data_IF_046902582603
#
_entry.id   IF_046902582603
#
_cell.length_a   1.000
_cell.length_b   1.000
_cell.length_c   1.000
_cell.angle_alpha   90.00
_cell.angle_beta   90.00
_cell.angle_gamma   90.00
#
_symmetry.space_group_name_H-M   'P 1'
#
loop_
_entity.id
_entity.type
_entity.pdbx_description
1 polymer ?
#
# COMPACT_ATOMS: atom_id res chain seq x y z
N UNK A 1 23.61 53.37 -8.07
CA UNK A 1 22.17 51.77 -8.50
C UNK A 1 22.83 50.95 -9.07
N UNK A 2 24.23 50.87 -9.42
CA UNK A 2 24.67 50.35 -10.44
C UNK A 2 24.92 48.28 -10.21
N UNK A 3 25.94 48.61 -8.70
CA UNK A 3 26.18 47.58 -8.10
C UNK A 3 25.54 45.89 -8.31
N UNK A 4 24.13 46.79 -7.42
CA UNK A 4 23.53 46.06 -6.72
C UNK A 4 22.10 45.23 -8.23
N UNK A 5 22.36 46.15 -9.36
CA UNK A 5 21.77 45.63 -10.64
C UNK A 5 22.30 44.46 -11.02
N UNK A 6 24.09 44.74 -11.36
CA UNK A 6 25.06 43.61 -10.85
C UNK A 6 25.06 42.62 -10.72
N UNK A 7 24.58 42.40 -9.51
CA UNK A 7 24.73 41.33 -8.37
C UNK A 7 23.03 40.76 -9.25
N UNK A 8 22.02 41.10 -9.09
CA UNK A 8 21.54 40.34 -9.85
C UNK A 8 20.98 40.26 -11.34
N UNK A 9 21.67 40.68 -11.90
CA UNK A 9 21.83 40.26 -13.21
C UNK A 9 22.69 38.63 -13.30
N UNK A 10 23.65 38.72 -12.51
CA UNK A 10 24.51 37.97 -12.00
C UNK A 10 23.77 36.85 -11.58
N UNK A 11 23.59 36.60 -11.03
CA UNK A 11 22.51 36.00 -10.07
C UNK A 11 21.36 35.07 -10.91
N UNK A 12 20.66 35.74 -12.01
CA UNK A 12 19.61 35.27 -13.02
C UNK A 12 20.39 34.32 -13.85
N UNK A 13 21.30 35.18 -14.76
CA UNK A 13 22.66 34.46 -15.46
C UNK A 13 22.94 33.07 -14.58
N UNK A 14 23.53 32.78 -13.19
CA UNK A 14 23.69 31.56 -12.88
C UNK A 14 22.63 30.83 -12.43
N UNK A 15 21.17 31.41 -11.88
CA UNK A 15 19.99 30.28 -11.79
C UNK A 15 19.40 29.96 -13.02
N UNK A 16 19.38 30.81 -13.90
CA UNK A 16 19.19 30.20 -15.69
C UNK A 16 19.98 28.82 -15.93
N UNK A 17 21.32 29.04 -16.02
CA UNK A 17 22.61 28.14 -16.27
C UNK A 17 22.51 26.73 -15.24
N UNK A 18 22.18 27.07 -13.88
CA UNK A 18 22.24 26.12 -13.12
C UNK A 18 20.85 25.25 -13.91
N UNK A 19 19.55 25.71 -13.70
CA UNK A 19 18.11 25.48 -14.32
C UNK A 19 18.46 24.45 -15.96
N UNK A 20 19.20 24.71 -16.67
CA UNK A 20 19.94 24.35 -17.72
C UNK A 20 20.63 23.07 -17.84
N UNK A 21 21.39 23.06 -16.57
CA UNK A 21 22.08 21.92 -16.05
C UNK A 21 21.71 21.06 -15.84
N UNK A 22 20.78 20.78 -14.71
CA UNK A 22 19.58 19.97 -14.17
C UNK A 22 18.74 19.55 -14.87
N UNK A 23 18.25 20.25 -15.99
CA UNK A 23 16.89 19.62 -17.05
C UNK A 23 17.85 18.59 -17.87
N UNK A 24 18.88 19.06 -18.25
CA UNK A 24 20.03 18.14 -19.01
C UNK A 24 20.55 16.63 -18.58
N UNK A 25 20.89 17.05 -17.41
CA UNK A 25 20.81 15.80 -16.26
C UNK A 25 20.00 14.87 -15.76
N UNK A 26 18.49 15.32 -15.90
CA UNK A 26 16.92 14.78 -15.85
C UNK A 26 16.40 14.20 -17.01
N UNK A 27 17.34 14.08 -18.29
CA UNK A 27 16.78 13.33 -19.19
C UNK A 27 17.52 12.58 -19.38
N UNK A 28 18.52 11.85 -18.58
CA UNK A 28 18.84 10.34 -18.35
C UNK A 28 18.19 9.80 -17.38
N UNK A 29 17.51 10.10 -16.50
CA UNK A 29 17.26 10.04 -14.87
C UNK A 29 15.82 9.17 -14.81
N UNK A 30 14.96 10.12 -15.62
CA UNK A 30 13.48 9.61 -15.77
C UNK A 30 13.09 10.37 -15.13
N UNK A 31 13.49 11.51 -14.14
CA UNK A 31 12.60 11.95 -13.08
C UNK A 31 11.40 12.66 -13.55
N UNK A 32 10.51 12.95 -12.80
CA UNK A 32 9.14 13.47 -13.17
C UNK A 32 9.07 14.47 -12.35
N UNK A 33 8.84 15.79 -12.62
CA UNK A 33 8.75 17.36 -11.84
C UNK A 33 7.56 17.42 -11.27
N UNK A 34 7.59 17.98 -10.23
CA UNK A 34 6.25 18.53 -9.23
C UNK A 34 6.06 19.78 -9.98
N UNK A 35 4.72 19.96 -10.26
CA UNK A 35 3.99 21.38 -10.54
C UNK A 35 4.59 22.67 -9.63
N UNK A 36 6.00 22.46 -8.68
CA UNK A 36 6.79 23.40 -8.09
C UNK A 36 8.38 23.73 -8.74
N UNK A 37 8.08 22.56 -9.33
CA UNK A 37 9.09 22.69 -10.06
C UNK A 37 10.95 21.86 -9.44
N UNK A 38 10.15 21.10 -8.34
CA UNK A 38 11.42 20.14 -7.79
C UNK A 38 11.45 18.87 -8.44
N UNK A 39 12.73 18.01 -8.44
CA UNK A 39 12.65 16.83 -9.27
C UNK A 39 11.91 16.10 -8.28
N UNK A 40 10.89 15.30 -8.65
CA UNK A 40 10.36 14.47 -8.06
C UNK A 40 10.96 13.24 -8.77
N UNK A 41 11.86 12.61 -7.73
CA UNK A 41 12.49 11.30 -8.30
C UNK A 41 11.16 10.20 -8.03
N UNK A 42 10.65 9.62 -9.10
CA UNK A 42 9.88 8.63 -9.13
C UNK A 42 10.39 7.58 -8.07
N UNK A 43 10.13 6.88 -6.90
CA UNK A 43 9.71 6.09 -5.89
C UNK A 43 11.16 5.29 -6.26
N UNK A 44 12.13 5.41 -5.62
CA UNK A 44 13.62 4.63 -6.94
C UNK A 44 13.42 2.84 -6.94
N UNK A 45 12.73 2.87 -8.20
CA UNK A 45 12.68 0.71 -8.12
C UNK A 45 13.86 0.84 -7.28
N UNK A 46 13.23 -0.56 -6.21
CA UNK A 46 14.01 -0.55 -5.47
C UNK A 46 15.39 -1.95 -6.20
N UNK A 47 16.43 -1.37 -6.81
CA UNK A 47 16.83 -2.30 -7.93
C UNK A 47 18.64 -1.87 -7.12
N UNK A 48 18.72 -0.84 -6.38
CA UNK A 48 19.97 -0.51 -5.81
C UNK A 48 20.48 -0.60 -4.70
N UNK A 49 19.21 -1.79 -3.34
CA UNK A 49 19.63 -2.02 -2.57
C UNK A 49 20.34 -3.71 -2.51
N UNK A 50 21.56 -3.38 -1.93
CA UNK A 50 22.77 -4.70 -1.43
C UNK A 50 21.72 -6.26 -1.70
N UNK A 51 21.91 -6.85 -3.18
CA UNK A 51 21.34 -7.98 -3.31
C UNK A 51 20.98 -8.37 -2.33
N UNK A 52 21.80 -8.62 -1.27
CA UNK A 52 21.46 -9.24 0.32
C UNK A 52 20.41 -8.96 0.77
N UNK A 53 19.83 -7.59 0.83
CA UNK A 53 18.70 -6.44 1.66
C UNK A 53 17.18 -7.25 1.07
N UNK A 54 17.51 -6.91 -0.36
CA UNK A 54 16.67 -7.56 -1.73
C UNK A 54 16.24 -8.43 -1.55
N UNK A 55 16.93 -9.45 -1.40
CA UNK A 55 16.42 -11.48 -1.18
C UNK A 55 16.15 -11.33 0.54
N UNK A 56 16.50 -10.71 1.42
CA UNK A 56 15.49 -10.68 2.58
C UNK A 56 14.11 -10.36 2.43
N UNK A 57 13.90 -9.11 2.05
CA UNK A 57 12.77 -8.70 1.76
C UNK A 57 12.14 -9.02 1.20
N UNK A 58 12.53 -9.93 0.21
CA UNK A 58 11.47 -10.52 -1.03
C UNK A 58 11.09 -11.80 -0.22
N UNK A 59 11.84 -12.75 0.59
CA UNK A 59 11.51 -13.76 1.81
C UNK A 59 10.37 -13.24 2.87
N UNK A 60 10.55 -12.22 3.51
CA UNK A 60 9.73 -11.59 4.16
C UNK A 60 8.40 -10.76 3.50
N UNK A 61 8.30 -10.38 2.72
CA UNK A 61 7.01 -10.66 1.48
C UNK A 61 6.24 -12.03 1.55
N UNK A 62 7.23 -12.93 1.03
CA UNK A 62 6.65 -13.97 0.54
C UNK A 62 5.76 -14.94 2.11
N UNK A 63 6.60 -14.69 3.13
CA UNK A 63 6.13 -15.43 4.63
C UNK A 63 4.99 -14.37 5.49
N UNK A 64 5.13 -12.58 4.97
CA UNK A 64 3.62 -11.99 4.74
C UNK A 64 2.75 -12.55 3.86
N UNK A 65 2.77 -13.33 2.74
CA UNK A 65 1.82 -12.95 1.83
C UNK A 65 1.28 -15.07 2.41
N UNK A 66 1.96 -15.56 2.19
CA UNK A 66 1.60 -17.09 3.32
C UNK A 66 0.71 -16.75 4.42
N UNK A 67 0.97 -16.29 5.47
CA UNK A 67 -0.01 -15.91 6.60
C UNK A 67 -1.01 -14.55 6.21
N UNK A 68 -1.26 -14.01 5.30
CA UNK A 68 -2.36 -13.31 4.56
C UNK A 68 -3.42 -14.69 3.94
N UNK A 69 -2.63 -15.31 3.48
CA UNK A 69 -3.52 -16.44 2.68
C UNK A 69 -3.88 -17.41 3.94
N UNK A 70 -3.62 -17.88 4.83
CA UNK A 70 -4.05 -18.30 5.68
C UNK A 70 -4.91 -17.55 6.61
N UNK A 71 -4.90 -15.93 6.98
CA UNK A 71 -5.97 -15.22 7.45
C UNK A 71 -6.92 -15.55 6.72
N UNK A 72 -6.56 -15.06 5.37
CA UNK A 72 -8.32 -15.12 4.03
C UNK A 72 -8.96 -16.55 4.35
N UNK A 73 -8.40 -17.40 4.67
CA UNK A 73 -8.99 -18.85 4.69
C UNK A 73 -9.68 -18.95 5.53
N UNK A 74 -8.65 -18.64 7.12
CA UNK A 74 -9.54 -18.73 8.36
C UNK A 74 -10.67 -17.93 8.65
N UNK A 75 -10.88 -16.52 8.07
CA UNK A 75 -11.52 -15.67 7.57
C UNK A 75 -13.02 -16.58 7.03
N UNK A 76 -12.28 -16.62 5.93
CA UNK A 76 -13.98 -17.33 4.68
C UNK A 76 -14.37 -18.92 5.38
N UNK A 77 -13.50 -19.56 6.04
CA UNK A 77 -13.76 -21.15 6.30
C UNK A 77 -14.43 -20.90 7.70
N UNK A 78 -14.28 -20.13 8.56
CA UNK A 78 -14.84 -19.63 9.93
C UNK A 78 -16.25 -19.12 9.97
N UNK A 79 -16.15 -17.91 8.59
CA UNK A 79 -17.81 -17.65 8.26
C UNK A 79 -18.23 -18.56 7.92
N UNK A 80 -18.12 -19.72 7.15
CA UNK A 80 -18.83 -20.55 6.94
C UNK A 80 -19.36 -21.74 7.14
N UNK A 81 -18.29 -21.73 8.49
CA UNK A 81 -18.55 -23.39 9.13
C UNK A 81 -19.98 -22.25 10.61
N UNK A 82 -19.02 -21.24 10.75
CA UNK A 82 -20.06 -20.58 11.74
C UNK A 82 -21.77 -20.30 11.32
N UNK A 83 -21.18 -19.53 10.58
CA UNK A 83 -22.97 -19.60 9.18
C UNK A 83 -24.11 -20.79 9.68
N UNK A 84 -23.10 -21.89 8.97
CA UNK A 84 -23.80 -22.96 8.97
C UNK A 84 -24.10 -24.08 10.65
N UNK A 85 -23.07 -23.64 11.39
CA UNK A 85 -23.93 -24.02 12.42
C UNK A 85 -24.64 -23.40 12.99
N UNK A 86 -24.90 -21.88 13.35
CA UNK A 86 -25.69 -20.93 13.24
C UNK A 86 -27.06 -21.35 12.88
N UNK A 87 -27.28 -21.78 11.70
CA UNK A 87 -28.45 -21.94 11.07
C UNK A 87 -28.84 -23.27 11.96
N UNK A 88 -28.13 -24.50 12.27
CA UNK A 88 -28.09 -25.84 12.21
C UNK A 88 -28.91 -25.99 13.98
N UNK A 89 -28.07 -24.69 14.91
CA UNK A 89 -28.93 -25.11 16.13
C UNK A 89 -29.88 -23.94 16.18
N UNK A 90 -30.32 -23.16 15.21
CA UNK A 90 -31.48 -22.39 15.05
C UNK A 90 -32.68 -23.31 14.95
N UNK A 91 -32.46 -24.27 13.72
CA UNK A 91 -32.94 -25.60 13.68
C UNK A 91 -33.66 -26.33 14.42
N UNK A 92 -32.63 -26.65 15.13
CA UNK A 92 -32.74 -27.40 16.64
C UNK A 92 -33.71 -26.94 17.30
N UNK A 93 -33.45 -25.69 17.73
CA UNK A 93 -33.93 -24.71 19.09
C UNK A 93 -35.14 -24.64 18.68
N UNK A 94 -35.79 -24.60 17.20
CA UNK A 94 -37.42 -24.04 16.58
C UNK A 94 -37.91 -25.75 17.05
N UNK A 95 -37.55 -26.76 16.48
CA UNK A 95 -37.57 -28.29 16.84
C UNK A 95 -38.24 -28.79 18.39
N UNK A 96 -37.26 -27.91 18.96
CA UNK A 96 -37.23 -28.25 20.59
C UNK A 96 -38.54 -27.67 21.23
N UNK A 97 -38.71 -26.57 20.88
CA UNK A 97 -39.85 -25.69 20.93
C UNK A 97 -40.97 -25.95 20.36
N UNK A 98 -41.09 -26.47 18.99
CA UNK A 98 -42.53 -26.75 19.02
C UNK A 98 -43.14 -28.44 19.18
N UNK A 99 -41.98 -29.44 20.07
CA UNK A 99 -42.00 -30.39 20.75
C UNK A 99 -42.52 -30.18 22.25
N UNK A 100 -41.71 -29.08 22.38
CA UNK A 100 -42.07 -28.67 23.93
C UNK A 100 -43.85 -27.83 23.47
N UNK A 101 -44.33 -27.19 23.28
CA UNK A 101 -45.32 -26.89 22.61
C UNK A 101 -46.57 -28.05 22.43
N UNK A 102 -46.15 -29.18 22.15
CA UNK A 102 -46.95 -30.64 22.20
C UNK A 102 -47.47 -30.72 23.48
N UNK A 103 -46.37 -31.14 24.12
CA UNK A 103 -46.43 -31.51 25.16
C UNK A 103 -47.29 -31.14 26.20
N UNK A 104 -47.28 -29.52 26.58
CA UNK A 104 -48.34 -28.82 27.14
C UNK A 104 -49.80 -28.74 26.45
N UNK A 105 -49.92 -29.45 25.87
CA UNK A 105 -51.35 -29.57 25.29
C UNK A 105 -52.07 -30.59 25.65
N UNK A 106 -51.12 -32.11 25.85
CA UNK A 106 -51.93 -33.19 26.47
C UNK A 106 -51.86 -33.16 27.94
#
# INVERSE_FOLDING_TARGET
MTGWALVALVGIVIWGIVQIYTRRHDGALGVTRDEDGNPVFPPARHDDRDPGEACEMRREIENLRERIRVLERIATDSNSLDARETRRLSAEIDALRTEGEKHDKD
#
